data_IF_482065990345
#
_entry.id   IF_482065990345
#
_cell.length_a   1.000
_cell.length_b   1.000
_cell.length_c   1.000
_cell.angle_alpha   90.00
_cell.angle_beta   90.00
_cell.angle_gamma   90.00
#
_symmetry.space_group_name_H-M   'P 1'
#
loop_
_entity.id
_entity.type
_entity.pdbx_description
1 polymer ?
#
# COMPACT_ATOMS: atom_id res chain seq x y z
N UNK A 1 20.51 16.56 5.04
CA UNK A 1 19.83 15.30 4.46
C UNK A 1 20.82 14.76 4.06
N UNK A 2 21.42 13.39 3.93
CA UNK A 2 22.11 12.70 3.36
C UNK A 2 21.72 12.68 1.73
N UNK A 3 22.50 12.56 0.86
CA UNK A 3 22.42 12.23 -0.78
C UNK A 3 21.04 10.52 -0.80
N UNK A 4 19.70 10.59 -1.70
CA UNK A 4 18.87 9.50 -1.60
C UNK A 4 19.86 8.58 -1.85
N UNK A 5 21.02 8.71 -2.63
CA UNK A 5 21.83 7.09 -3.07
C UNK A 5 22.45 6.50 -2.04
N UNK A 6 22.96 7.51 -0.81
CA UNK A 6 23.60 7.11 0.15
C UNK A 6 22.66 5.94 1.21
N UNK A 7 21.13 6.89 1.51
CA UNK A 7 20.50 6.35 1.81
C UNK A 7 19.86 5.23 1.10
N UNK A 8 19.51 4.77 0.39
CA UNK A 8 19.58 3.89 -0.71
C UNK A 8 20.77 2.72 -0.51
N UNK A 9 22.11 2.95 -0.13
CA UNK A 9 23.22 1.97 -0.21
C UNK A 9 23.22 1.35 1.18
N UNK A 10 23.10 2.35 2.33
CA UNK A 10 22.60 1.98 3.65
C UNK A 10 20.96 1.14 3.81
N UNK A 11 20.32 0.88 3.35
CA UNK A 11 19.18 0.30 3.58
C UNK A 11 18.29 1.12 4.50
N UNK A 12 18.47 2.43 4.28
CA UNK A 12 17.54 3.61 5.16
C UNK A 12 16.33 3.66 4.29
N UNK A 13 15.81 3.14 2.81
CA UNK A 13 15.01 3.27 1.89
C UNK A 13 14.07 2.40 1.91
N UNK A 14 12.86 2.32 3.02
CA UNK A 14 12.55 1.16 3.82
C UNK A 14 10.99 1.55 3.87
N UNK A 15 9.85 2.00 2.66
CA UNK A 15 9.00 2.62 2.38
C UNK A 15 7.82 0.91 3.16
N UNK A 16 8.26 0.28 2.78
CA UNK A 16 7.34 -0.55 3.18
C UNK A 16 6.24 -0.61 5.07
N UNK A 17 7.47 -0.55 5.49
CA UNK A 17 7.40 -0.56 6.75
C UNK A 17 6.97 0.63 7.30
N UNK A 18 6.81 1.98 6.53
CA UNK A 18 6.70 3.41 6.90
C UNK A 18 5.30 3.63 6.08
N UNK A 19 4.74 3.48 5.64
CA UNK A 19 3.15 3.21 4.93
C UNK A 19 2.37 2.60 5.53
N UNK A 20 2.02 3.48 6.56
CA UNK A 20 1.19 2.80 7.46
C UNK A 20 -0.17 4.06 6.99
N UNK A 21 -1.91 3.99 6.74
CA UNK A 21 -2.70 4.84 6.65
C UNK A 21 -2.78 5.52 7.90
N UNK A 22 -2.71 6.76 7.31
CA UNK A 22 -2.98 8.54 8.50
C UNK A 22 -4.62 8.03 7.93
N UNK A 23 -5.08 7.48 7.55
CA UNK A 23 -6.99 7.28 7.33
C UNK A 23 -7.48 7.72 8.94
N UNK A 24 -8.13 8.25 9.68
CA UNK A 24 -8.80 8.12 11.02
C UNK A 24 -9.77 7.00 11.24
N UNK A 25 -10.02 6.59 10.07
CA UNK A 25 -10.92 5.05 10.10
C UNK A 25 -10.05 4.36 10.41
N UNK A 26 -9.10 4.05 9.46
CA UNK A 26 -7.81 2.83 9.77
C UNK A 26 -7.55 1.52 10.84
N UNK A 27 -7.65 2.82 12.14
CA UNK A 27 -7.35 1.82 13.52
C UNK A 27 -8.65 1.71 13.87
N UNK A 28 -9.86 2.27 14.08
CA UNK A 28 -11.04 1.27 14.45
C UNK A 28 -11.64 0.53 12.96
N UNK A 29 -11.28 0.78 12.24
CA UNK A 29 -11.33 -0.50 10.89
C UNK A 29 -10.53 -2.17 11.62
N UNK A 30 -9.38 -2.03 11.69
CA UNK A 30 -8.56 -2.95 12.18
C UNK A 30 -9.14 -3.68 13.45
N UNK A 31 -9.50 -2.06 14.71
CA UNK A 31 -10.01 -3.25 15.50
C UNK A 31 -11.04 -3.82 15.75
N UNK A 32 -11.90 -3.61 15.02
CA UNK A 32 -13.30 -4.09 14.37
C UNK A 32 -13.41 -5.63 13.70
N UNK A 33 -12.01 -5.44 12.98
CA UNK A 33 -11.57 -6.68 12.40
C UNK A 33 -11.11 -7.40 13.31
N UNK A 34 -10.11 -7.21 14.07
CA UNK A 34 -9.69 -8.26 15.51
C UNK A 34 -10.90 -8.71 16.39
N UNK A 35 -12.05 -7.62 17.00
CA UNK A 35 -12.54 -7.78 17.63
C UNK A 35 -13.90 -9.04 17.10
N UNK A 36 -14.06 -8.64 15.58
CA UNK A 36 -14.54 -9.96 15.30
C UNK A 36 -14.54 -11.53 15.20
N UNK A 37 -13.40 -11.22 14.69
CA UNK A 37 -12.13 -12.77 14.65
C UNK A 37 -11.98 -13.26 15.83
N UNK A 38 -12.03 -12.59 16.83
CA UNK A 38 -11.92 -13.43 18.34
C UNK A 38 -13.20 -13.63 18.90
N UNK A 39 -14.15 -13.18 18.61
CA UNK A 39 -16.04 -13.40 18.56
C UNK A 39 -15.82 -15.06 17.90
N UNK A 40 -15.72 -14.75 16.48
CA UNK A 40 -15.67 -16.23 15.79
C UNK A 40 -14.82 -17.42 16.41
N UNK A 41 -13.82 -17.03 16.68
CA UNK A 41 -12.62 -18.05 17.59
C UNK A 41 -13.33 -18.71 18.54
N UNK A 42 -14.14 -17.72 19.64
CA UNK A 42 -14.92 -18.55 20.72
C UNK A 42 -16.08 -19.27 19.92
N UNK A 43 -16.62 -19.23 19.19
CA UNK A 43 -17.83 -19.58 18.42
C UNK A 43 -17.83 -20.37 17.55
N UNK A 44 -16.52 -20.78 16.97
CA UNK A 44 -16.67 -21.91 15.63
C UNK A 44 -16.20 -23.11 16.29
N UNK A 45 -15.87 -24.40 15.89
CA UNK A 45 -14.85 -25.41 15.80
C UNK A 45 -13.76 -25.14 15.08
N UNK A 46 -12.58 -25.77 16.17
CA UNK A 46 -11.06 -25.31 15.67
C UNK A 46 -10.74 -25.65 14.22
N UNK A 47 -11.51 -26.58 13.37
CA UNK A 47 -11.52 -26.66 12.30
C UNK A 47 -12.06 -25.87 11.24
N UNK A 48 -13.54 -25.14 11.48
CA UNK A 48 -13.61 -23.92 10.60
C UNK A 48 -13.06 -22.93 10.80
N UNK A 49 -12.70 -22.79 12.24
CA UNK A 49 -11.84 -21.75 12.62
C UNK A 49 -10.97 -21.71 11.82
N UNK A 50 -9.78 -22.48 11.82
CA UNK A 50 -8.67 -22.63 10.94
C UNK A 50 -9.16 -22.44 9.53
N UNK A 51 -9.95 -22.85 8.71
CA UNK A 51 -10.28 -22.64 7.40
C UNK A 51 -10.51 -21.06 7.53
N UNK A 52 -11.38 -20.34 8.36
CA UNK A 52 -11.51 -18.99 8.29
C UNK A 52 -10.42 -18.43 8.48
N UNK A 53 -9.23 -18.54 9.39
CA UNK A 53 -7.76 -17.91 9.21
C UNK A 53 -7.14 -18.27 8.14
N UNK A 54 -7.63 -19.36 7.37
CA UNK A 54 -6.62 -19.35 6.18
C UNK A 54 -7.75 -18.50 4.91
N UNK A 55 -8.68 -18.77 4.62
CA UNK A 55 -9.65 -18.06 4.06
C UNK A 55 -8.74 -15.99 4.34
N UNK A 56 -8.79 -15.55 5.47
CA UNK A 56 -8.57 -14.28 5.19
C UNK A 56 -6.56 -14.04 5.57
N UNK A 57 -6.03 -15.17 5.58
CA UNK A 57 -4.26 -15.05 4.84
C UNK A 57 -4.15 -14.96 3.24
N UNK A 58 -5.29 -15.82 2.65
CA UNK A 58 -5.35 -15.70 1.02
C UNK A 58 -5.78 -13.88 0.92
N UNK A 59 -7.10 -13.45 1.33
CA UNK A 59 -7.35 -12.61 0.93
C UNK A 59 -6.00 -11.25 1.14
N UNK A 60 -5.47 -11.21 2.35
CA UNK A 60 -4.17 -10.62 2.52
C UNK A 60 -3.61 -10.60 1.95
N UNK A 61 -3.15 -11.94 1.21
CA UNK A 61 -1.86 -12.77 0.80
C UNK A 61 -2.44 -11.78 -0.91
N UNK A 62 -3.50 -12.08 -1.73
CA UNK A 62 -4.38 -11.31 -2.77
C UNK A 62 -4.08 -9.61 -2.51
N UNK A 63 -4.73 -9.00 -1.44
CA UNK A 63 -4.72 -7.64 -1.63
C UNK A 63 -2.86 -7.26 -1.27
N UNK A 64 -1.61 -7.88 -1.02
CA UNK A 64 -0.54 -7.69 -0.44
C UNK A 64 -0.11 -7.81 -2.41
N UNK A 65 -0.15 -8.64 -3.20
CA UNK A 65 -0.13 -8.48 -3.89
C UNK A 65 -0.35 -7.76 -5.49
N UNK A 66 -1.76 -6.83 -5.01
CA UNK A 66 -2.53 -5.70 -5.77
C UNK A 66 -1.65 -4.46 -5.36
N UNK A 67 -1.68 -4.63 -4.19
CA UNK A 67 -0.70 -3.71 -3.68
C UNK A 67 0.37 -3.19 -4.18
N UNK A 68 1.24 -4.44 -4.00
CA UNK A 68 2.62 -4.39 -5.14
C UNK A 68 2.66 -3.81 -6.01
N UNK A 69 1.57 -4.56 -6.99
CA UNK A 69 1.45 -3.88 -8.42
C UNK A 69 1.06 -2.73 -8.68
N UNK A 70 0.16 -2.15 -7.81
CA UNK A 70 -0.17 -0.42 -7.66
C UNK A 70 0.65 0.38 -7.42
N UNK A 71 1.66 -0.12 -6.53
CA UNK A 71 3.04 1.19 -6.07
C UNK A 71 3.67 0.91 -7.19
N UNK A 72 4.07 0.10 -7.63
CA UNK A 72 4.96 -0.09 -8.81
C UNK A 72 4.42 0.31 -10.16
N UNK A 73 3.00 0.11 -10.59
CA UNK A 73 2.74 1.02 -11.45
C UNK A 73 2.78 2.56 -10.94
N UNK A 74 1.99 2.88 -9.79
CA UNK A 74 2.00 4.16 -9.35
C UNK A 74 3.34 4.91 -9.71
N UNK A 75 4.30 4.25 -9.33
CA UNK A 75 5.73 4.82 -9.15
C UNK A 75 6.35 5.25 -10.43
N UNK A 76 6.39 4.13 -11.69
CA UNK A 76 6.48 4.52 -12.56
C UNK A 76 5.97 5.19 -13.29
N UNK A 77 4.34 5.44 -13.37
CA UNK A 77 3.45 6.82 -14.21
C UNK A 77 3.82 8.35 -13.04
N UNK A 78 4.33 8.33 -11.97
CA UNK A 78 4.78 9.25 -11.61
C UNK A 78 6.14 9.48 -12.16
N UNK A 79 6.62 8.84 -12.11
CA UNK A 79 7.77 9.08 -12.75
C UNK A 79 8.01 9.62 -14.18
N UNK A 80 7.39 8.51 -14.97
CA UNK A 80 7.34 8.89 -16.36
C UNK A 80 6.16 10.71 -16.53
N UNK A 81 5.28 10.86 -15.52
CA UNK A 81 4.53 12.58 -15.93
C UNK A 81 5.61 13.75 -15.36
N UNK A 82 6.84 13.12 -14.28
CA UNK A 82 7.59 13.66 -14.08
C UNK A 82 8.91 14.25 -15.01
N UNK A 83 9.23 13.47 -15.46
CA UNK A 83 10.09 13.30 -16.70
C UNK A 83 9.92 14.49 -17.94
N UNK A 84 8.35 14.15 -18.13
CA UNK A 84 7.75 14.63 -19.12
C UNK A 84 7.25 16.44 -18.76
N UNK A 85 7.20 16.76 -17.66
CA UNK A 85 7.45 18.05 -17.10
C UNK A 85 8.29 18.84 -16.78
N UNK A 86 9.44 18.05 -16.53
CA UNK A 86 10.92 18.38 -16.41
C UNK A 86 11.49 18.36 -17.73
N UNK A 87 11.37 17.99 -18.57
CA UNK A 87 11.72 17.69 -20.20
C UNK A 87 11.30 19.03 -20.95
N UNK A 88 10.45 20.11 -20.42
CA UNK A 88 9.68 21.02 -21.20
C UNK A 88 8.96 20.81 -22.30
N UNK A 89 8.27 19.74 -22.57
CA UNK A 89 7.40 19.12 -23.96
C UNK A 89 6.05 19.28 -23.50
N UNK A 90 5.89 20.14 -22.31
CA UNK A 90 4.30 20.30 -22.48
C UNK A 90 3.87 21.94 -21.91
N UNK A 91 3.71 22.60 -22.93
CA UNK A 91 2.94 23.19 -22.68
C UNK A 91 1.66 23.54 -22.27
N UNK A 92 1.14 23.89 -21.27
CA UNK A 92 -0.30 23.10 -20.55
C UNK A 92 -1.42 23.59 -21.09
N UNK A 93 -1.00 25.27 -21.89
CA UNK A 93 -2.17 25.88 -22.81
C UNK A 93 -1.91 26.37 -24.18
N UNK A 94 -2.20 26.47 -24.71
CA UNK A 94 -2.01 26.60 -26.16
C UNK A 94 -2.52 28.33 -26.01
N UNK A 95 -1.49 29.57 -26.41
CA UNK A 95 -2.22 31.18 -26.06
C UNK A 95 -2.85 30.92 -27.57
N UNK A 96 -4.65 31.55 -27.13
CA UNK A 96 -4.83 31.92 -28.17
C UNK A 96 -4.65 33.06 -28.67
N UNK A 97 -3.97 32.77 -30.20
CA UNK A 97 -3.61 33.80 -31.24
C UNK A 97 -4.96 34.26 -31.67
#
# INVERSE_FOLDING_TARGET
MKPILEELFYGHIYPFERIVSQDPEYRPLNQKISDIRKTLQEKLPAEDYQALEELLELYCNSGMLESAASFSYGFKLGALIMLEVLGGKGELVRGEE
#
